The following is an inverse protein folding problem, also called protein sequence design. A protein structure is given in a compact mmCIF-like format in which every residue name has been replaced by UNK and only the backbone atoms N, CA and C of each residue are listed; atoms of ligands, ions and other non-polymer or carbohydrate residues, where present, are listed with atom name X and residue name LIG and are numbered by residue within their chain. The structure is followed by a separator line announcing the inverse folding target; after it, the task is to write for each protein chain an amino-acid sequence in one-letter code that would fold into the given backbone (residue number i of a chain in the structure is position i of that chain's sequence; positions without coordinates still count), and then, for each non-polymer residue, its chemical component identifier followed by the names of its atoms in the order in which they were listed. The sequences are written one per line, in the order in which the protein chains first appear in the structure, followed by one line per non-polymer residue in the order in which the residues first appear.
data_IF_835534570426
#
_entry.id   IF_835534570426
#
_cell.length_a   1.000
_cell.length_b   1.000
_cell.length_c   1.000
_cell.angle_alpha   90.00
_cell.angle_beta   90.00
_cell.angle_gamma   90.00
#
_symmetry.space_group_name_H-M   'P 1'
#
loop_
_entity.id
_entity.type
_entity.pdbx_description
1 polymer ?
#
# COMPACT_ATOMS: atom_id res chain seq x y z
N UNK A 1 -12.78 -3.77 3.32
CA UNK A 1 -12.45 -4.75 4.31
C UNK A 1 -10.96 -4.72 3.62
N UNK A 2 -10.29 -3.38 4.09
CA UNK A 2 -8.81 -3.47 3.83
C UNK A 2 -8.44 -2.34 4.31
N UNK A 3 -6.54 -1.77 5.11
CA UNK A 3 -6.24 -0.70 4.79
C UNK A 3 -4.82 -1.12 4.27
N UNK A 4 -4.58 -0.04 3.33
CA UNK A 4 -2.68 -0.10 2.88
C UNK A 4 -2.54 1.51 3.37
N UNK A 5 -1.28 1.54 3.68
CA UNK A 5 -0.50 2.70 4.00
C UNK A 5 1.01 3.01 2.74
N UNK A 6 1.42 4.24 2.66
CA UNK A 6 2.73 4.14 1.65
C UNK A 6 3.21 5.48 1.71
N UNK A 7 4.34 5.76 3.20
CA UNK A 7 4.75 7.07 2.96
C UNK A 7 5.71 7.08 2.05
N UNK A 8 6.47 8.95 1.28
CA UNK A 8 7.45 8.93 0.34
C UNK A 8 8.12 9.80 1.47
N UNK A 9 9.81 9.63 1.27
CA UNK A 9 10.42 9.91 2.80
C UNK A 9 11.81 10.72 1.93
N UNK A 10 12.36 11.25 2.75
CA UNK A 10 13.83 12.11 2.51
C UNK A 10 14.70 10.65 2.17
N UNK A 11 14.77 9.75 3.43
CA UNK A 11 15.35 8.46 2.94
C UNK A 11 14.84 7.00 2.79
N UNK A 12 13.77 7.36 2.21
CA UNK A 12 13.16 6.08 1.35
C UNK A 12 11.78 6.28 1.36
N UNK A 13 11.08 5.13 1.32
CA UNK A 13 9.84 5.03 1.30
C UNK A 13 9.56 3.49 2.52
N UNK A 14 8.24 4.00 3.36
CA UNK A 14 7.77 2.98 4.20
C UNK A 14 6.17 2.59 3.67
N UNK A 15 6.09 1.34 3.74
CA UNK A 15 4.95 0.66 3.42
C UNK A 15 4.45 -0.57 4.28
N UNK A 16 2.83 -0.40 4.73
CA UNK A 16 2.45 -1.18 5.57
C UNK A 16 1.05 -1.54 5.13
N UNK A 17 0.27 -2.82 4.79
CA UNK A 17 -1.19 -3.38 4.42
C UNK A 17 -1.21 -4.66 5.15
N UNK A 18 -2.34 -4.67 5.71
CA UNK A 18 -3.44 -5.56 6.59
C UNK A 18 -3.89 -6.45 5.59
N UNK A 19 -4.28 -7.38 5.83
CA UNK A 19 -4.79 -8.76 4.85
C UNK A 19 -5.78 -9.48 5.35
N UNK A 20 -6.49 -8.94 6.03
CA UNK A 20 -8.30 -9.53 6.17
C UNK A 20 -8.71 -9.05 4.97
N UNK A 21 -9.47 -9.88 3.84
CA UNK A 21 -10.18 -9.71 3.11
C UNK A 21 -11.79 -10.19 2.82
N UNK A 22 -12.43 -9.67 2.00
CA UNK A 22 -13.92 -9.92 2.01
C UNK A 22 -13.70 -10.53 0.68
N UNK A 23 -14.07 -12.22 0.72
CA UNK A 23 -14.14 -12.86 -0.38
C UNK A 23 -15.76 -13.51 -1.06
N UNK A 24 -16.28 -12.50 -0.33
CA UNK A 24 -17.84 -13.33 -0.57
C UNK A 24 -18.55 -12.94 0.78
N UNK A 25 -20.06 -13.22 0.93
CA UNK A 25 -20.76 -13.53 1.71
C UNK A 25 -20.45 -14.74 2.90
N UNK A 26 -20.21 -14.17 3.92
CA UNK A 26 -19.33 -15.15 4.83
C UNK A 26 -18.45 -15.40 4.60
N UNK A 27 -17.38 -14.91 3.68
CA UNK A 27 -16.43 -15.51 3.69
C UNK A 27 -15.41 -14.25 3.87
N UNK A 28 -14.49 -14.27 5.02
CA UNK A 28 -13.73 -13.39 5.56
C UNK A 28 -12.11 -14.11 5.51
N UNK A 29 -11.62 -14.17 4.90
CA UNK A 29 -10.30 -14.93 4.57
C UNK A 29 -8.98 -13.79 4.66
N UNK A 30 -7.54 -14.48 4.86
CA UNK A 30 -6.43 -13.94 4.57
C UNK A 30 -5.58 -13.86 3.75
N UNK A 31 -5.94 -12.74 2.83
CA UNK A 31 -4.84 -12.44 1.34
C UNK A 31 -3.66 -11.67 1.65
N UNK A 32 -2.45 -11.59 0.51
CA UNK A 32 -1.41 -10.54 0.64
C UNK A 32 -1.95 -9.37 -0.05
N UNK A 33 -2.02 -8.19 0.42
CA UNK A 33 -2.34 -7.08 -0.36
C UNK A 33 -0.88 -6.12 -0.68
N UNK A 34 0.47 -7.00 -0.82
CA UNK A 34 1.54 -5.77 -0.70
C UNK A 34 2.35 -7.16 -2.06
N UNK A 35 2.78 -6.50 -2.91
CA UNK A 35 3.51 -7.23 -4.17
C UNK A 35 4.45 -6.77 -4.48
N UNK A 36 5.79 -7.44 -4.67
CA UNK A 36 6.96 -7.01 -4.99
C UNK A 36 7.81 -7.33 -6.18
N UNK A 37 8.14 -6.74 -6.53
CA UNK A 37 8.47 -6.54 -7.90
C UNK A 37 10.14 -6.39 -8.08
N UNK A 38 11.53 -6.77 -8.31
CA UNK A 38 12.60 -6.21 -7.93
C UNK A 38 13.82 -7.04 -9.42
N UNK A 39 14.70 -6.39 -9.78
CA UNK A 39 16.10 -6.19 -10.16
C UNK A 39 16.90 -5.54 -8.99
N UNK A 40 17.26 -6.56 -8.32
CA UNK A 40 18.75 -6.02 -6.97
C UNK A 40 19.30 -5.19 -8.17
N UNK A 41 19.41 -3.69 -7.43
CA UNK A 41 20.59 -2.59 -8.47
C UNK A 41 19.98 -1.86 -9.18
N UNK A 42 18.74 -1.98 -9.79
CA UNK A 42 18.67 -1.69 -10.89
C UNK A 42 17.07 -1.16 -10.59
N UNK A 43 16.33 -1.86 -9.67
CA UNK A 43 14.63 -1.40 -9.81
C UNK A 43 13.99 -1.90 -8.67
N UNK A 44 13.27 -1.08 -8.26
CA UNK A 44 11.99 -2.03 -7.01
C UNK A 44 10.50 -1.13 -7.38
N UNK A 45 9.98 -2.05 -7.25
CA UNK A 45 8.50 -1.89 -7.47
C UNK A 45 7.79 -2.78 -6.28
N UNK A 46 6.94 -1.65 -5.49
CA UNK A 46 5.94 -2.06 -4.77
C UNK A 46 4.16 -1.96 -5.32
N UNK A 47 3.84 -2.99 -4.97
CA UNK A 47 2.36 -2.49 -5.41
C UNK A 47 1.24 -3.22 -4.13
N UNK A 48 0.42 -1.78 -3.58
CA UNK A 48 -0.39 -2.41 -2.53
C UNK A 48 -2.29 -2.40 -3.38
N UNK A 49 -2.76 -3.18 -2.79
CA UNK A 49 -3.90 -3.63 -3.52
C UNK A 49 -5.26 -3.25 -2.35
N UNK A 50 -6.53 -2.31 -2.82
CA UNK A 50 -7.28 -2.44 -2.14
C UNK A 50 -9.35 -2.94 -2.71
N UNK A 51 -10.63 -3.08 -2.25
CA UNK A 51 -11.34 -2.83 -3.13
C UNK A 51 -11.16 -5.13 -3.63
N UNK A 52 -11.85 -4.69 -4.60
CA UNK A 52 -12.28 -6.08 -4.87
C UNK A 52 -11.41 -7.14 -5.50
N UNK A 53 -11.50 -8.23 -5.10
CA UNK A 53 -10.51 -9.14 -4.75
C UNK A 53 -10.33 -10.15 -6.21
N UNK A 54 -11.29 -10.44 -7.13
CA UNK A 54 -11.18 -10.39 -8.13
C UNK A 54 -10.55 -9.43 -8.98
N UNK A 55 -10.40 -7.97 -9.23
CA UNK A 55 -10.15 -7.07 -9.87
C UNK A 55 -8.44 -7.23 -9.88
N UNK A 56 -8.31 -7.06 -8.46
CA UNK A 56 -6.46 -7.12 -7.56
C UNK A 56 -5.64 -8.07 -7.96
N UNK A 57 -6.33 -9.19 -7.94
CA UNK A 57 -5.86 -10.94 -8.03
C UNK A 57 -5.69 -11.06 -9.82
N UNK A 58 -6.25 -10.80 -10.44
CA UNK A 58 -6.37 -10.80 -12.29
C UNK A 58 -5.59 -9.49 -12.45
N UNK A 59 -5.39 -8.15 -12.21
CA UNK A 59 -4.79 -7.09 -12.37
C UNK A 59 -2.91 -7.40 -11.95
N UNK A 60 -3.00 -8.31 -10.74
CA UNK A 60 -1.81 -8.60 -10.58
C UNK A 60 -0.56 -9.51 -11.04
N UNK A 61 -1.96 -10.73 -11.42
CA UNK A 61 -1.65 -11.42 -12.28
C UNK A 61 -1.53 -11.31 -13.81
N UNK A 62 -2.02 -11.16 -14.05
CA UNK A 62 -1.86 -10.30 -15.92
C UNK A 62 -0.39 -8.98 -15.79
N UNK A 63 0.18 -8.30 -14.92
CA UNK A 63 1.24 -7.76 -14.89
C UNK A 63 2.31 -8.55 -14.81
N UNK A 64 2.24 -9.74 -14.00
CA UNK A 64 3.42 -10.88 -13.60
C UNK A 64 3.32 -11.75 -15.18
N UNK A 65 2.65 -12.23 -15.74
CA UNK A 65 2.52 -12.81 -16.88
C UNK A 65 3.34 -11.40 -18.43
N UNK A 66 3.09 -10.37 -18.34
CA UNK A 66 3.72 -9.19 -19.00
C UNK A 66 5.28 -8.87 -18.68
N UNK A 67 5.39 -9.62 -17.65
CA UNK A 67 6.67 -9.42 -17.27
C UNK A 67 7.19 -10.49 -17.91
N UNK A 68 6.63 -11.68 -17.86
CA UNK A 68 7.38 -13.22 -18.17
C UNK A 68 7.16 -13.40 -19.68
N UNK A 69 6.47 -12.29 -20.69
CA UNK A 69 6.45 -12.34 -21.93
C UNK A 69 8.03 -11.96 -22.51
N UNK A 70 8.28 -12.82 -23.77
CA UNK A 70 9.75 -12.81 -24.60
C UNK A 70 9.49 -11.51 -25.37
N UNK A 71 8.45 -11.06 -25.64
CA UNK A 71 7.91 -9.71 -26.48
C UNK A 71 7.51 -8.35 -25.80
N UNK A 72 8.03 -8.43 -24.19
CA UNK A 72 7.78 -7.35 -23.65
C UNK A 72 8.81 -6.66 -23.72
N UNK A 73 8.59 -4.92 -23.39
CA UNK A 73 9.06 -4.01 -23.61
C UNK A 73 9.09 -3.13 -22.65
N UNK A 74 9.99 -1.79 -22.81
CA UNK A 74 9.65 -0.64 -21.94
C UNK A 74 7.61 0.04 -21.75
N UNK A 75 7.00 -0.40 -22.62
CA UNK A 75 5.76 -0.04 -22.79
C UNK A 75 4.80 -1.23 -21.51
N UNK A 76 4.96 -2.58 -21.85
CA UNK A 76 4.17 -3.36 -21.22
C UNK A 76 4.36 -4.15 -20.40
N UNK A 77 5.88 -3.70 -19.92
CA UNK A 77 6.43 -4.89 -18.34
C UNK A 77 6.64 -3.45 -17.44
N UNK A 78 6.04 -3.48 -16.75
CA UNK A 78 6.55 -2.60 -15.26
C UNK A 78 8.51 -3.00 -14.66
N UNK A 79 9.00 -3.93 -15.50
CA UNK A 79 10.54 -4.42 -15.17
C UNK A 79 11.62 -3.62 -16.03
N UNK A 80 10.65 -3.30 -17.65
CA UNK A 80 11.00 -3.06 -18.12
C UNK A 80 11.00 -1.62 -18.50
N UNK A 81 10.38 -1.06 -17.85
CA UNK A 81 9.45 0.50 -17.88
C UNK A 81 10.42 1.37 -18.06
N UNK A 82 10.88 2.83 -18.72
CA UNK A 82 11.71 3.84 -18.36
C UNK A 82 11.40 4.33 -17.37
N UNK A 83 10.69 4.45 -16.89
CA UNK A 83 10.45 5.61 -15.65
C UNK A 83 9.24 4.78 -14.50
N UNK A 84 9.22 5.53 -13.29
CA UNK A 84 7.95 5.09 -12.32
C UNK A 84 6.67 5.76 -12.71
N UNK A 85 7.06 6.73 -13.43
CA UNK A 85 5.51 7.29 -14.23
C UNK A 85 5.18 6.15 -15.43
N UNK A 86 5.94 5.48 -16.29
CA UNK A 86 5.29 4.45 -16.87
C UNK A 86 5.25 3.30 -16.30
N UNK A 87 5.57 2.78 -15.19
CA UNK A 87 5.42 2.01 -14.41
C UNK A 87 3.49 2.20 -14.05
N UNK A 88 3.44 3.73 -13.78
CA UNK A 88 2.10 3.81 -12.93
C UNK A 88 1.15 3.69 -13.88
N UNK A 89 1.17 4.11 -14.87
CA UNK A 89 0.12 3.86 -16.31
C UNK A 89 0.14 2.45 -16.83
N UNK A 90 1.52 2.21 -17.02
CA UNK A 90 0.83 0.44 -16.55
C UNK A 90 0.10 -0.22 -15.71
N UNK A 91 0.34 -0.08 -14.93
CA UNK A 91 -0.68 -0.30 -13.61
C UNK A 91 -2.11 0.09 -13.41
N UNK A 92 -2.13 1.03 -13.83
CA UNK A 92 -3.61 1.95 -14.14
C UNK A 92 -4.10 1.35 -15.53
N UNK A 93 -3.53 1.25 -16.55
CA UNK A 93 -3.99 0.55 -17.76
C UNK A 93 -4.25 -0.65 -17.68
N UNK A 94 -3.93 -1.72 -16.62
CA UNK A 94 -3.84 -2.76 -16.48
C UNK A 94 -4.83 -3.14 -15.81
N UNK A 95 -5.52 -1.94 -14.43
CA UNK A 95 -6.15 -2.04 -13.10
C UNK A 95 -7.53 -1.39 -14.13
N UNK A 96 -7.88 -0.25 -14.84
CA UNK A 96 -8.96 -0.23 -15.34
C UNK A 96 -9.40 -1.07 -15.98
N UNK A 97 -8.67 -1.75 -17.39
CA UNK A 97 -8.73 -2.78 -18.44
C UNK A 97 -9.66 -4.17 -17.34
N UNK A 98 -8.91 -4.53 -16.31
CA UNK A 98 -9.68 -5.76 -15.54
C UNK A 98 -11.03 -5.43 -15.00
N UNK A 99 -11.01 -4.20 -14.36
CA UNK A 99 -12.44 -3.47 -13.93
C UNK A 99 -13.26 -3.35 -14.84
N UNK A 100 -13.31 -3.12 -16.25
CA UNK A 100 -13.91 -2.83 -17.53
C UNK A 100 -14.63 -4.46 -17.83
N UNK A 101 -13.82 -5.35 -18.13
CA UNK A 101 -14.17 -6.87 -18.49
C UNK A 101 -14.92 -7.33 -17.11
N UNK A 102 -14.79 -7.12 -15.87
CA UNK A 102 -15.48 -7.67 -14.69
C UNK A 102 -16.48 -7.01 -14.51
N UNK A 103 -16.71 -5.53 -14.81
CA UNK A 103 -18.11 -4.45 -14.09
C UNK A 103 -19.21 -5.43 -15.78
N UNK A 104 -18.94 -5.27 -17.02
CA UNK A 104 -19.06 -6.00 -17.56
C UNK A 104 -20.14 -7.42 -17.35
N UNK A 105 -19.43 -8.08 -16.95
CA UNK A 105 -20.28 -9.42 -16.35
C UNK A 105 -21.08 -9.17 -15.22
N UNK A 106 -21.02 -8.29 -14.80
CA UNK A 106 -21.93 -7.70 -13.26
C UNK A 106 -22.77 -7.10 -13.65
N UNK A 107 -23.07 -6.43 -14.78
CA UNK A 107 -23.66 -5.60 -15.09
C UNK A 107 -25.40 -6.09 -14.99
N UNK A 108 -25.23 -7.24 -15.20
CA UNK A 108 -26.76 -7.92 -15.44
C UNK A 108 -27.27 -8.20 -13.75
N UNK A 109 -26.61 -7.90 -13.06
CA UNK A 109 -27.02 -8.11 -11.37
C UNK A 109 -26.88 -6.36 -10.89
N UNK A 110 -27.23 -5.50 -11.57
CA UNK A 110 -27.07 -4.15 -11.68
C UNK A 110 -25.42 -4.08 -9.88
N UNK A 111 -24.91 -4.46 -10.14
CA UNK A 111 -23.41 -4.71 -9.22
C UNK A 111 -22.06 -4.12 -9.92
N UNK A 112 -21.32 -3.12 -9.01
CA UNK A 112 -20.05 -2.42 -9.72
C UNK A 112 -19.43 -3.03 -8.37
N UNK A 113 -17.83 -3.16 -9.02
CA UNK A 113 -16.67 -3.66 -8.38
C UNK A 113 -16.00 -2.55 -8.66
N UNK A 114 -15.24 -2.30 -7.71
CA UNK A 114 -14.05 -1.24 -7.83
C UNK A 114 -13.15 -1.34 -7.09
N UNK A 115 -11.66 -1.25 -7.54
CA UNK A 115 -10.29 -1.46 -7.04
C UNK A 115 -9.69 -0.45 -7.08
N UNK A 116 -8.30 -0.29 -6.06
CA UNK A 116 -7.42 0.94 -6.56
C UNK A 116 -6.21 0.41 -5.82
N UNK A 117 -4.98 0.80 -6.34
CA UNK A 117 -3.95 0.62 -5.84
C UNK A 117 -2.92 1.91 -5.28
N UNK A 118 -1.69 1.28 -4.66
CA UNK A 118 -0.72 2.31 -4.37
C UNK A 118 0.76 1.59 -5.11
N UNK A 119 0.76 2.37 -6.05
CA UNK A 119 2.37 1.87 -6.75
C UNK A 119 3.66 2.75 -5.76
N UNK A 120 4.54 2.11 -5.49
CA UNK A 120 6.10 2.85 -4.98
C UNK A 120 6.83 1.95 -5.43
N UNK A 121 8.20 2.90 -5.46
CA UNK A 121 9.72 2.59 -5.72
C UNK A 121 10.17 3.15 -6.19
N UNK A 122 11.58 2.72 -6.78
CA UNK A 122 12.49 3.34 -8.00
C UNK A 122 13.27 2.23 -8.35
N UNK A 123 13.74 3.20 -9.68
CA UNK A 123 14.81 2.22 -10.35
C UNK A 123 16.11 3.30 -10.59
N UNK A 124 17.28 3.09 -10.85
CA UNK A 124 18.85 3.53 -10.59
C UNK A 124 18.93 5.02 -11.35
N UNK A 125 19.21 5.57 -10.87
CA UNK A 125 19.25 7.12 -11.89
C UNK A 125 17.80 7.50 -11.52
N UNK A 126 16.64 7.36 -10.87
CA UNK A 126 15.61 7.49 -10.74
C UNK A 126 15.23 7.77 -9.33
N UNK A 127 14.01 9.50 -9.20
CA UNK A 127 13.71 9.02 -7.64
C UNK A 127 12.82 8.47 -7.60
N UNK A 128 12.85 8.03 -6.06
CA UNK A 128 11.86 7.13 -5.37
C UNK A 128 10.16 8.17 -5.82
N UNK A 129 9.04 7.33 -6.25
CA UNK A 129 8.15 7.71 -6.52
C UNK A 129 6.82 7.26 -5.78
N UNK A 130 5.72 7.42 -5.47
CA UNK A 130 4.82 7.23 -5.03
C UNK A 130 3.31 7.32 -5.45
N UNK A 131 2.51 6.75 -5.92
CA UNK A 131 1.66 6.99 -6.93
C UNK A 131 0.36 6.05 -6.12
N UNK A 132 -1.38 6.95 -5.85
CA UNK A 132 -2.54 6.74 -5.91
C UNK A 132 -2.73 6.23 -7.18
N UNK A 133 -3.59 4.73 -7.55
CA UNK A 133 -3.94 4.60 -8.74
C UNK A 133 -5.72 4.44 -8.57
N UNK A 134 -6.35 5.11 -8.63
CA UNK A 134 -7.90 4.90 -9.00
C UNK A 134 -8.34 4.32 -9.98
N UNK A 135 -9.51 3.70 -9.68
CA UNK A 135 -10.10 2.72 -10.65
C UNK A 135 -10.53 3.08 -11.93
N UNK A 136 -10.46 4.11 -12.31
CA UNK A 136 -10.84 4.84 -13.95
C UNK A 136 -8.94 4.20 -14.59
N UNK A 137 -8.41 3.80 -13.68
CA UNK A 137 -6.12 3.98 -14.23
C UNK A 137 -6.06 4.85 -14.19
N UNK A 138 -6.48 6.18 -14.05
CA UNK A 138 -5.28 7.61 -13.87
C UNK A 138 -5.06 7.37 -12.50
N UNK A 139 -4.39 8.26 -12.16
CA UNK A 139 -3.79 8.33 -10.75
C UNK A 139 -3.20 9.74 -10.41
N UNK A 140 -3.20 9.62 -9.19
CA UNK A 140 -2.05 11.50 -8.74
C UNK A 140 -0.82 10.81 -7.86
N UNK A 141 0.50 11.19 -7.59
CA UNK A 141 1.76 11.42 -7.11
C UNK A 141 1.58 11.93 -5.73
N UNK A 142 2.64 11.42 -4.64
CA UNK A 142 2.24 11.71 -3.35
C UNK A 142 3.87 13.09 -3.57
N UNK A 143 4.05 14.23 -2.70
CA UNK A 143 4.58 15.49 -3.11
C UNK A 143 5.45 15.58 -1.70
N UNK A 144 6.36 16.17 -1.45
CA UNK A 144 6.74 17.06 -0.23
C UNK A 144 5.41 17.36 0.74
N UNK A 145 4.76 17.75 0.04
CA UNK A 145 3.31 18.37 0.59
C UNK A 145 2.53 17.11 1.24
N UNK A 146 2.29 16.44 0.47
CA UNK A 146 1.75 15.42 0.71
C UNK A 146 2.38 13.81 0.40
N UNK A 147 3.44 13.69 1.64
CA UNK A 147 3.94 12.47 1.53
C UNK A 147 3.58 11.16 1.68
N UNK A 148 1.98 10.80 1.66
CA UNK A 148 2.15 9.97 2.32
C UNK A 148 0.42 9.62 1.21
N UNK A 149 0.57 8.37 0.66
CA UNK A 149 -1.10 7.84 0.52
C UNK A 149 -1.78 6.58 1.00
N UNK A 150 -3.06 6.39 1.05
CA UNK A 150 -4.24 5.75 2.16
C UNK A 150 -4.62 5.04 0.96
N UNK A 151 -5.03 3.42 0.91
CA UNK A 151 -6.70 2.92 0.07
C UNK A 151 -7.19 2.04 1.25
N UNK A 152 -8.37 1.76 1.11
CA UNK A 152 -9.20 1.45 2.05
C UNK A 152 -9.96 1.99 2.92
N UNK A 153 -10.11 1.55 4.04
CA UNK A 153 -10.36 2.23 5.79
C UNK A 153 -9.26 3.03 5.81
N UNK A 154 -9.16 4.35 5.72
CA UNK A 154 -7.79 5.08 5.69
C UNK A 154 -8.02 6.06 6.78
N UNK A 155 -9.61 6.63 7.03
CA UNK A 155 -9.78 7.76 8.18
C UNK A 155 -9.46 7.64 9.48
N UNK A 156 -9.61 6.17 10.04
CA UNK A 156 -8.90 6.34 11.36
C UNK A 156 -7.89 6.47 11.56
N UNK A 157 -6.66 5.92 10.54
CA UNK A 157 -5.39 6.21 10.67
C UNK A 157 -4.54 7.45 10.35
N UNK A 158 -5.50 8.06 9.32
CA UNK A 158 -4.73 9.48 9.48
C UNK A 158 -4.55 10.47 10.49
N UNK A 159 -5.08 10.82 11.13
CA UNK A 159 -5.01 11.89 11.83
C UNK A 159 -3.68 11.81 12.62
N UNK A 160 -3.29 10.56 13.20
CA UNK A 160 -1.53 10.34 13.69
C UNK A 160 -0.68 10.79 12.43
N UNK A 161 -1.12 10.37 10.67
CA UNK A 161 0.38 10.48 10.20
C UNK A 161 -0.34 11.85 9.38
N UNK A 162 -1.24 12.63 9.78
CA UNK A 162 -1.30 14.29 9.38
C UNK A 162 -0.26 15.08 10.37
N UNK A 163 -0.33 14.45 11.90
CA UNK A 163 0.47 15.01 13.25
C UNK A 163 1.73 14.80 13.16
N UNK A 164 2.84 13.78 12.73
CA UNK A 164 3.70 13.56 12.65
C UNK A 164 4.63 13.35 11.41
N UNK A 165 4.37 12.94 10.16
CA UNK A 165 4.57 12.37 9.15
C UNK A 165 4.99 13.93 8.25
N UNK A 166 6.66 14.04 7.93
CA UNK A 166 6.75 15.06 7.14
C UNK A 166 7.85 14.48 6.13
N UNK A 167 8.44 15.02 5.12
CA UNK A 167 9.70 14.63 4.14
C UNK A 167 11.22 13.93 5.17
N UNK A 168 10.84 14.84 6.26
CA UNK A 168 12.61 14.93 6.81
C UNK A 168 12.27 13.24 8.03
N UNK A 169 10.76 12.87 8.13
CA UNK A 169 10.94 12.01 9.15
C UNK A 169 12.16 11.01 8.90
N UNK A 170 12.36 10.20 9.87
CA UNK A 170 13.10 8.87 9.81
C UNK A 170 12.76 7.90 9.34
N UNK A 171 13.09 6.87 8.61
CA UNK A 171 12.50 5.67 8.45
C UNK A 171 12.25 4.37 9.90
N UNK A 172 13.17 4.98 10.77
CA UNK A 172 12.48 4.20 11.91
C UNK A 172 10.84 5.16 12.33
N UNK A 173 10.90 6.56 12.55
CA UNK A 173 9.93 6.91 12.95
C UNK A 173 8.34 7.06 11.96
N UNK A 174 9.22 6.87 10.71
CA UNK A 174 7.53 6.47 9.48
C UNK A 174 7.64 4.87 10.18
N UNK A 175 7.83 3.96 10.38
CA UNK A 175 7.69 2.69 10.69
C UNK A 175 6.24 3.24 11.82
N UNK A 176 6.95 3.59 12.85
CA UNK A 176 5.94 3.85 14.19
C UNK A 176 5.18 4.63 13.66
N UNK A 177 5.02 5.45 13.15
CA UNK A 177 3.78 5.96 12.35
C UNK A 177 2.67 5.39 11.76
N UNK A 178 3.23 4.69 11.00
CA UNK A 178 2.31 3.64 10.08
C UNK A 178 1.79 2.59 10.83
N UNK A 179 2.58 2.13 11.97
CA UNK A 179 1.86 0.98 13.11
C UNK A 179 1.49 1.44 13.42
N UNK A 180 1.18 2.77 14.57
CA UNK A 180 0.19 3.16 15.00
C UNK A 180 -1.17 3.87 14.51
N UNK A 181 -0.95 4.34 13.08
CA UNK A 181 -2.00 4.04 11.92
C UNK A 181 -2.98 2.98 12.33
N UNK A 182 -2.07 2.01 11.98
CA UNK A 182 -2.53 0.44 11.51
C UNK A 182 -3.69 0.12 12.96
N UNK A 183 -2.94 0.63 14.05
CA UNK A 183 -3.35 -0.09 15.43
C UNK A 183 -4.70 0.80 16.12
N UNK A 184 -4.02 2.30 15.29
CA UNK A 184 -5.69 2.83 15.55
C UNK A 184 -7.19 2.29 14.91
N UNK A 185 -6.28 1.77 13.59
CA UNK A 185 -7.91 1.28 12.42
C UNK A 185 -8.40 -0.21 13.04
N UNK A 186 -7.33 -1.21 13.30
CA UNK A 186 -7.47 -2.36 13.95
C UNK A 186 -8.58 -2.28 15.03
N UNK A 187 -8.46 -1.09 16.30
CA UNK A 187 -9.20 -1.25 17.15
C UNK A 187 -11.16 -0.62 16.63
N UNK A 188 -10.61 0.37 15.79
CA UNK A 188 -12.57 0.88 15.37
C UNK A 188 -12.97 0.46 14.11
N UNK A 189 -11.99 -0.50 13.29
CA UNK A 189 -12.97 -1.03 12.59
C UNK A 189 -12.28 -2.95 12.18
N UNK A 190 -13.31 -3.44 12.34
CA UNK A 190 -13.15 -4.73 12.12
C UNK A 190 -13.19 -5.53 10.55
N UNK A 191 -13.10 -4.63 9.65
CA UNK A 191 -13.24 -4.92 7.82
C UNK A 191 -11.39 -5.35 7.85
N UNK A 192 -10.41 -4.57 8.82
CA UNK A 192 -9.30 -4.49 8.75
C UNK A 192 -8.70 -5.47 9.58
N UNK A 193 -7.53 -6.21 9.57
CA UNK A 193 -7.31 -7.48 10.03
C UNK A 193 -5.56 -7.93 9.79
N UNK A 194 -5.06 -8.51 11.01
CA UNK A 194 -4.06 -9.06 10.96
C UNK A 194 -3.92 -10.05 10.39
N UNK A 195 -2.70 -10.74 9.88
CA UNK A 195 -1.73 -10.11 9.96
C UNK A 195 -1.15 -8.99 9.03
N UNK A 196 -0.48 -8.34 9.58
CA UNK A 196 0.14 -7.47 8.49
C UNK A 196 1.99 -7.70 7.31
N UNK A 197 1.50 -7.10 6.69
CA UNK A 197 3.00 -7.30 5.88
C UNK A 197 3.52 -5.41 5.66
N UNK A 198 4.99 -5.63 6.28
CA UNK A 198 5.49 -4.16 6.65
C UNK A 198 6.51 -4.25 5.54
N UNK A 199 7.25 -3.39 4.47
CA UNK A 199 7.91 -3.03 4.12
C UNK A 199 9.02 -2.03 3.86
N UNK A 200 10.42 -1.76 3.56
CA UNK A 200 11.26 -0.37 3.48
C UNK A 200 11.85 -0.56 2.76
N UNK A 201 11.84 0.67 1.49
CA UNK A 201 12.68 0.66 0.75
C UNK A 201 14.14 1.98 0.77
N UNK A 202 14.63 1.48 1.25
CA UNK A 202 15.70 2.66 1.30
C UNK A 202 16.29 3.20 0.35
N UNK A 203 16.60 4.67 0.30
CA UNK A 203 16.96 5.81 -1.22
C UNK A 203 18.56 5.06 -1.81
N UNK A 204 18.06 4.68 -3.11
CA UNK A 204 18.79 4.55 -4.18
C UNK A 204 19.29 3.11 -3.76
N UNK A 205 18.41 2.21 -2.64
CA UNK A 205 19.11 0.56 -2.58
C UNK A 205 18.31 -0.15 -4.14
N UNK A 206 17.11 0.40 -4.85
CA UNK A 206 16.78 -0.45 -5.59
C UNK A 206 15.64 -1.60 -5.21
N UNK A 207 16.30 -2.21 -3.84
CA UNK A 207 15.34 -3.20 -3.22
C UNK A 207 14.80 -2.83 -2.05
N UNK A 208 13.84 -3.99 -1.44
CA UNK A 208 13.50 -3.76 -0.47
C UNK A 208 14.24 -4.35 0.73
N UNK A 209 14.68 -3.38 1.61
CA UNK A 209 16.03 -3.33 2.72
C UNK A 209 15.22 -3.54 4.00
N UNK A 210 14.06 -3.85 4.03
CA UNK A 210 13.15 -4.50 5.15
C UNK A 210 12.04 -5.22 4.48
N UNK A 211 11.94 -6.38 5.18
CA UNK A 211 10.58 -6.87 4.54
C UNK A 211 10.20 -7.56 6.19
N UNK A 212 8.84 -7.61 6.80
CA UNK A 212 8.22 -7.96 7.96
C UNK A 212 6.75 -8.42 7.92
N UNK A 213 6.82 -9.95 8.35
CA UNK A 213 5.30 -9.87 8.79
C UNK A 213 4.79 -10.01 10.18
N UNK A 214 4.07 -9.48 10.05
CA UNK A 214 3.48 -8.86 11.96
C UNK A 214 2.01 -9.79 11.95
N UNK A 215 2.67 -10.85 12.59
CA UNK A 215 1.64 -12.23 12.83
C UNK A 215 0.74 -11.23 13.83
N UNK A 216 -0.46 -12.16 13.84
CA UNK A 216 -1.90 -12.36 15.26
C UNK A 216 -0.63 -12.49 16.62
N UNK A 217 -0.63 -11.55 17.78
CA UNK A 217 -0.19 -12.02 19.12
C UNK A 217 1.82 -11.47 18.74
N UNK A 218 2.44 -11.23 18.42
CA UNK A 218 3.07 -10.33 17.78
C UNK A 218 3.34 -9.21 18.93
N UNK A 219 4.39 -9.73 19.57
CA UNK A 219 5.46 -9.17 20.99
C UNK A 219 5.50 -7.72 20.82
N UNK A 220 6.38 -7.34 19.74
CA UNK A 220 6.70 -6.01 19.76
C UNK A 220 5.15 -4.93 19.56
N UNK A 221 4.92 -5.29 18.39
CA UNK A 221 3.57 -4.60 17.82
C UNK A 221 2.85 -4.12 19.15
N UNK A 222 2.66 -5.30 20.04
CA UNK A 222 1.14 -5.35 21.37
C UNK A 222 2.08 -4.48 22.34
N UNK A 223 3.99 -4.64 22.51
CA UNK A 223 4.28 -3.69 23.72
C UNK A 223 3.76 -1.73 22.77
N UNK A 224 4.30 -1.83 21.72
CA UNK A 224 3.70 -0.49 21.34
C UNK A 224 2.80 0.05 21.20
N UNK A 225 1.49 -0.91 20.72
CA UNK A 225 0.38 -0.35 21.15
C UNK A 225 0.00 -0.34 22.46
N UNK A 226 0.09 -0.65 23.80
CA UNK A 226 0.40 -0.47 25.21
C UNK A 226 1.09 0.76 25.32
N UNK A 227 2.08 0.70 25.24
CA UNK A 227 3.16 1.96 25.26
C UNK A 227 2.17 3.10 24.55
N UNK A 228 1.76 2.87 23.55
CA UNK A 228 0.81 4.42 22.85
C UNK A 228 -0.40 4.19 23.28
N UNK A 229 -0.87 3.54 24.16
CA UNK A 229 -2.30 3.38 24.86
C UNK A 229 -2.38 4.09 26.07
N UNK A 230 -0.71 3.69 26.78
CA UNK A 230 -0.41 4.58 28.20
C UNK A 230 -0.27 6.18 28.30
N UNK A 231 0.56 6.47 26.90
CA UNK A 231 1.46 7.83 26.70
C UNK A 231 -0.19 8.48 26.10
N UNK A 232 -1.48 8.28 25.26
CA UNK A 232 -2.54 9.23 24.97
C UNK A 232 -2.86 8.90 26.11
N UNK A 233 -3.22 8.37 27.45
CA UNK A 233 -4.32 8.69 28.54
C UNK A 233 -3.11 9.64 29.28
N UNK A 234 -2.14 9.88 29.21
CA UNK A 234 -1.07 10.33 30.42
C UNK A 234 -1.18 11.57 29.55
N UNK A 235 -1.00 11.68 28.28
CA UNK A 235 -1.09 13.15 27.76
C UNK A 235 -2.75 13.37 28.04
N UNK A 236 -3.61 13.05 28.07
CA UNK A 236 -4.72 13.30 28.11
C UNK A 236 -5.27 14.28 29.45
N UNK A 237 -4.33 13.50 30.76
CA UNK A 237 -4.93 14.19 32.22
C UNK A 237 -4.06 15.37 32.23
N UNK A 238 -3.15 15.74 31.02
CA UNK A 238 -2.00 17.00 31.51
C UNK A 238 -2.67 18.18 31.12
N UNK A 239 -3.77 17.95 30.06
CA UNK A 239 -4.65 18.82 29.24
C UNK A 239 -5.83 19.16 30.07
N UNK A 240 -5.27 20.91 30.53
CA UNK A 240 -6.86 21.94 31.50
C UNK A 240 -7.85 22.26 30.21
N UNK A 241 -8.82 22.13 30.49
CA UNK A 241 -9.90 23.29 29.74
C UNK A 241 -9.74 24.53 29.64
#
# INVERSE_FOLDING_TARGET
MTYCVGLLLNEGIVLLSDTRTNAGLDNISTYRKMFTFEEPGERVIAIMTAGSLSITQTTIARLRQAIEDPDADGTTSILKAPTMLQVAEIVGSMLAQVRGEIDEKLSAMRQHASASMIVAGQRKGGAMRLFLIYPEGNFIEATEDTPFLQIGEHKYGKPILDRVVRPETSLADAQKAVLLSMDSTLRSNLSVGMPLDLAVIARDACQVTLRRRIEAGDKQFRAMSEAWSKALRDGFTQISL
#
